data_IF_647349959532
#
_entry.id   IF_647349959532
#
_cell.length_a   1.000
_cell.length_b   1.000
_cell.length_c   1.000
_cell.angle_alpha   90.00
_cell.angle_beta   90.00
_cell.angle_gamma   90.00
#
_symmetry.space_group_name_H-M   'P 1'
#
loop_
_entity.id
_entity.type
_entity.pdbx_description
1 polymer ?
#
# COMPACT_ATOMS: atom_id res chain seq x y z
N UNK A 1 51.41 54.81 -37.35
CA UNK A 1 50.78 53.89 -38.18
C UNK A 1 50.46 52.55 -37.81
N UNK A 2 49.50 51.46 -37.15
CA UNK A 2 47.77 52.17 -36.91
C UNK A 2 47.43 51.43 -35.91
N UNK A 3 46.76 52.48 -34.96
CA UNK A 3 45.29 52.94 -34.72
C UNK A 3 44.58 51.49 -33.38
N UNK A 4 44.24 51.77 -32.70
CA UNK A 4 43.35 51.60 -31.32
C UNK A 4 42.42 50.98 -32.26
N UNK A 5 41.86 49.60 -32.37
CA UNK A 5 40.33 49.51 -32.33
C UNK A 5 39.79 48.27 -31.20
N UNK A 6 38.97 48.60 -30.07
CA UNK A 6 37.77 48.09 -29.35
C UNK A 6 37.48 47.04 -30.55
N UNK A 7 36.85 45.74 -29.63
CA UNK A 7 35.29 45.25 -29.90
C UNK A 7 35.50 43.36 -29.34
N UNK A 8 34.44 42.73 -29.48
CA UNK A 8 33.63 43.35 -28.48
C UNK A 8 33.12 41.78 -27.06
N UNK A 9 32.88 42.52 -25.99
CA UNK A 9 32.16 42.07 -25.22
C UNK A 9 31.50 40.50 -26.24
N UNK A 10 32.13 39.40 -25.57
CA UNK A 10 31.02 38.05 -26.04
C UNK A 10 29.89 37.55 -24.80
N UNK A 11 28.99 38.14 -24.92
CA UNK A 11 27.90 37.53 -24.08
C UNK A 11 28.05 36.13 -23.79
N UNK A 12 27.78 36.00 -22.55
CA UNK A 12 27.76 34.83 -21.80
C UNK A 12 26.27 34.24 -22.39
N UNK A 13 26.70 33.44 -23.48
CA UNK A 13 25.47 32.68 -23.58
C UNK A 13 24.45 31.49 -22.14
N UNK A 14 24.17 32.15 -21.12
CA UNK A 14 23.81 31.11 -20.39
C UNK A 14 22.39 30.18 -20.75
N UNK A 15 23.15 28.77 -21.44
CA UNK A 15 21.84 27.82 -21.39
C UNK A 15 21.32 28.13 -20.52
N UNK A 16 19.65 28.46 -20.66
CA UNK A 16 18.82 27.83 -20.02
C UNK A 16 18.98 26.24 -19.59
N UNK A 17 19.17 25.87 -18.73
CA UNK A 17 18.92 24.33 -18.40
C UNK A 17 17.18 24.35 -18.24
N UNK A 18 17.15 23.48 -18.99
CA UNK A 18 15.69 22.93 -18.97
C UNK A 18 16.01 22.03 -17.66
N UNK A 19 15.42 22.80 -16.53
CA UNK A 19 14.91 22.07 -15.23
C UNK A 19 13.78 21.28 -15.96
N UNK A 20 14.53 20.26 -15.87
CA UNK A 20 13.58 18.19 -15.94
C UNK A 20 12.56 18.52 -14.72
N UNK A 21 11.61 18.41 -15.07
CA UNK A 21 10.31 18.38 -13.87
C UNK A 21 10.37 17.21 -13.31
N UNK A 22 11.70 16.69 -13.39
CA UNK A 22 11.32 14.78 -12.63
C UNK A 22 11.90 14.23 -11.48
N UNK A 23 12.36 15.64 -10.62
CA UNK A 23 13.40 15.89 -9.15
C UNK A 23 12.72 16.63 -7.72
N UNK A 24 11.39 16.84 -8.04
CA UNK A 24 10.95 16.78 -7.12
C UNK A 24 10.86 15.53 -6.55
N UNK A 25 11.60 15.21 -5.66
CA UNK A 25 11.23 13.55 -4.61
C UNK A 25 9.38 13.92 -3.77
N UNK A 26 8.81 12.96 -4.68
CA UNK A 26 7.32 12.93 -5.03
C UNK A 26 6.51 12.20 -3.50
N UNK A 27 6.62 12.87 -2.60
CA UNK A 27 5.79 12.72 -1.19
C UNK A 27 4.87 11.58 -1.41
N UNK A 28 4.53 11.39 -2.59
CA UNK A 28 3.17 10.41 -2.70
C UNK A 28 3.84 8.76 -3.11
N UNK A 29 5.22 8.84 -3.63
CA UNK A 29 6.04 7.75 -4.23
C UNK A 29 6.29 7.37 -2.57
N UNK A 30 6.74 7.73 -1.91
CA UNK A 30 7.13 7.11 -0.77
C UNK A 30 5.83 6.62 0.09
N UNK A 31 4.68 7.05 0.22
CA UNK A 31 3.14 6.44 0.84
C UNK A 31 3.23 5.67 -0.18
N UNK A 32 3.29 5.59 -1.25
CA UNK A 32 2.45 4.55 -2.19
C UNK A 32 3.90 3.13 -1.72
N UNK A 33 4.60 3.03 -1.77
CA UNK A 33 5.76 2.46 -1.36
C UNK A 33 5.45 1.48 0.12
N UNK A 34 5.19 2.54 1.51
CA UNK A 34 4.74 2.29 2.58
C UNK A 34 3.85 1.38 2.62
N UNK A 35 2.64 2.12 1.93
CA UNK A 35 0.93 1.08 1.77
C UNK A 35 1.54 -0.62 1.20
N UNK A 36 2.58 -0.46 0.08
CA UNK A 36 2.83 -1.74 -0.52
C UNK A 36 3.40 -2.71 0.52
N UNK A 37 4.08 -1.96 1.31
CA UNK A 37 5.13 -2.77 2.38
C UNK A 37 3.87 -3.43 3.54
N UNK A 38 2.74 -2.11 3.98
CA UNK A 38 2.04 -2.69 5.14
C UNK A 38 1.02 -3.80 4.09
N UNK A 39 0.64 -3.80 3.71
CA UNK A 39 -0.24 -4.57 2.55
C UNK A 39 0.20 -5.88 2.73
N UNK A 40 1.62 -6.40 2.15
CA UNK A 40 2.60 -6.86 1.88
C UNK A 40 2.46 -7.95 3.42
N UNK A 41 2.79 -7.13 4.22
CA UNK A 41 2.93 -7.59 5.63
C UNK A 41 1.43 -8.42 6.47
N UNK A 42 0.32 -7.79 6.43
CA UNK A 42 -0.94 -8.05 6.73
C UNK A 42 -1.87 -8.86 5.99
N UNK A 43 -1.21 -9.11 4.44
CA UNK A 43 -1.80 -10.02 3.43
C UNK A 43 -0.83 -11.59 4.19
N UNK A 44 0.21 -11.81 5.14
CA UNK A 44 0.43 -12.70 5.20
C UNK A 44 -0.40 -13.96 5.99
N UNK A 45 -1.56 -13.38 6.72
CA UNK A 45 -2.47 -14.27 7.33
C UNK A 45 -4.01 -14.99 6.36
N UNK A 46 -3.51 -14.02 5.01
CA UNK A 46 -4.69 -14.01 4.58
C UNK A 46 -5.57 -15.87 4.48
N UNK A 47 -6.93 -15.81 4.64
CA UNK A 47 -7.41 -17.00 4.60
C UNK A 47 -6.56 -18.21 3.29
N UNK A 48 -6.68 -17.75 1.99
CA UNK A 48 -6.18 -18.23 0.97
C UNK A 48 -5.17 -18.73 0.87
N UNK A 49 -3.99 -18.22 1.88
CA UNK A 49 -2.72 -17.56 1.66
C UNK A 49 -2.11 -16.67 1.54
N UNK A 50 -0.66 -16.15 1.34
CA UNK A 50 0.19 -15.39 1.22
C UNK A 50 0.39 -14.87 -0.11
N UNK A 51 0.50 -16.03 -1.17
CA UNK A 51 1.05 -16.17 -2.47
C UNK A 51 -0.10 -15.53 -3.41
N UNK A 52 -1.32 -16.30 -2.49
CA UNK A 52 -3.08 -15.29 -3.62
C UNK A 52 -2.87 -14.60 -3.44
N UNK A 53 -2.59 -13.39 -2.16
CA UNK A 53 -2.93 -12.68 -1.78
C UNK A 53 -1.75 -11.35 -2.22
N UNK A 54 -0.31 -11.78 -2.66
CA UNK A 54 0.35 -11.39 -3.35
C UNK A 54 0.28 -11.06 -4.64
N UNK A 55 0.10 -12.05 -5.42
CA UNK A 55 -0.42 -11.87 -6.76
C UNK A 55 -1.85 -10.48 -7.05
N UNK A 56 -2.50 -10.95 -6.05
CA UNK A 56 -3.37 -9.69 -6.27
C UNK A 56 -3.19 -8.35 -6.20
N UNK A 57 -2.37 -8.43 -4.87
CA UNK A 57 -1.78 -7.17 -4.78
C UNK A 57 -0.82 -6.57 -5.49
N UNK A 58 0.38 -7.19 -6.91
CA UNK A 58 0.89 -7.03 -7.84
C UNK A 58 0.20 -6.39 -8.64
N UNK A 59 -0.99 -7.53 -8.95
CA UNK A 59 -1.70 -6.90 -10.01
C UNK A 59 -2.31 -5.91 -10.01
N UNK A 60 -3.11 -5.81 -8.98
CA UNK A 60 -3.78 -3.78 -8.48
C UNK A 60 -2.45 -2.97 -8.73
N UNK A 61 -1.25 -2.94 -8.44
CA UNK A 61 -0.25 -1.93 -8.19
C UNK A 61 0.06 -1.67 -10.04
N UNK A 62 0.37 -2.85 -10.39
CA UNK A 62 0.51 -2.71 -12.01
C UNK A 62 -0.64 -2.10 -12.95
N UNK A 63 -1.95 -2.16 -12.50
CA UNK A 63 -2.65 -1.55 -13.22
C UNK A 63 -2.85 -0.33 -12.99
N UNK A 64 -2.36 0.07 -12.11
CA UNK A 64 -2.26 2.13 -12.02
C UNK A 64 -0.61 2.61 -12.09
N UNK A 65 0.25 1.94 -12.50
CA UNK A 65 1.64 2.08 -12.62
C UNK A 65 1.48 3.19 -13.15
N UNK A 66 0.80 3.28 -14.52
CA UNK A 66 1.25 4.65 -15.40
C UNK A 66 0.59 6.02 -14.80
N UNK A 67 -0.25 6.09 -13.87
CA UNK A 67 -1.19 6.94 -13.04
C UNK A 67 -0.02 8.01 -12.29
N UNK A 68 -0.10 9.49 -13.23
CA UNK A 68 0.59 10.47 -13.22
C UNK A 68 0.33 11.42 -12.47
N UNK A 69 -1.82 11.38 -11.95
CA UNK A 69 -1.82 12.62 -11.65
C UNK A 69 -2.05 12.28 -9.95
N UNK A 70 -1.45 13.66 -8.92
CA UNK A 70 -1.43 13.62 -7.67
C UNK A 70 -2.93 13.38 -7.31
N UNK A 71 -3.69 13.65 -7.68
CA UNK A 71 -5.12 13.72 -6.75
C UNK A 71 -5.73 12.25 -7.06
N UNK A 72 -5.18 11.63 -8.47
CA UNK A 72 -5.23 10.33 -8.19
C UNK A 72 -5.03 9.40 -7.70
N UNK A 73 -3.84 9.36 -7.63
CA UNK A 73 -2.63 8.55 -6.71
C UNK A 73 -3.44 8.66 -5.15
N UNK A 74 -3.24 9.86 -4.61
CA UNK A 74 -4.12 10.44 -3.54
C UNK A 74 -5.49 9.37 -3.05
N UNK A 75 -6.25 9.39 -4.01
CA UNK A 75 -7.62 8.48 -4.26
C UNK A 75 -7.19 6.95 -3.71
N UNK A 76 -5.95 6.55 -5.13
CA UNK A 76 -5.58 5.14 -4.76
C UNK A 76 -4.65 4.74 -3.17
N UNK A 77 -4.36 5.43 -2.83
CA UNK A 77 -3.68 5.64 -1.46
C UNK A 77 -4.67 5.37 -0.22
N UNK A 78 -5.77 6.17 -0.44
CA UNK A 78 -6.95 6.36 0.20
C UNK A 78 -7.63 4.58 0.57
N UNK A 79 -7.94 4.37 -0.81
CA UNK A 79 -8.42 2.79 -1.17
C UNK A 79 -7.19 1.65 -0.30
N UNK A 80 -6.31 1.74 -0.44
CA UNK A 80 -5.13 0.75 -0.19
C UNK A 80 -5.57 1.14 1.61
N UNK A 81 -5.50 2.40 1.90
CA UNK A 81 -5.77 2.69 3.92
C UNK A 81 -6.82 1.37 4.01
N UNK A 82 -8.10 1.63 3.34
CA UNK A 82 -9.55 1.30 3.54
C UNK A 82 -9.35 -0.57 3.95
N UNK A 83 -8.19 -0.80 2.75
CA UNK A 83 -8.16 -1.88 2.73
C UNK A 83 -7.40 -2.82 3.69
N UNK A 84 -6.82 -1.43 4.20
CA UNK A 84 -5.90 -2.58 5.45
C UNK A 84 -6.75 -2.30 6.73
N UNK A 85 -7.64 -1.62 6.73
CA UNK A 85 -9.08 -1.93 7.94
C UNK A 85 -9.42 -3.08 7.71
N UNK A 86 -9.96 -3.08 6.18
CA UNK A 86 -10.63 -4.63 6.23
C UNK A 86 -9.87 -6.09 6.66
N UNK A 87 -8.51 -6.11 6.32
CA UNK A 87 -7.52 -7.38 6.68
C UNK A 87 -7.64 -6.87 8.15
N UNK A 88 -7.62 -6.10 8.98
CA UNK A 88 -7.35 -5.85 10.44
C UNK A 88 -8.35 -6.29 10.90
N UNK A 89 -9.64 -6.24 10.94
CA UNK A 89 -10.74 -6.54 10.98
C UNK A 89 -11.14 -8.47 10.92
N UNK A 90 -10.68 -8.60 9.86
CA UNK A 90 -10.23 -9.81 9.38
C UNK A 90 -9.96 -10.93 10.11
N UNK A 91 -8.86 -9.99 10.00
CA UNK A 91 -7.76 -10.94 11.65
C UNK A 91 -8.74 -11.11 12.94
N UNK A 92 -8.82 -9.77 13.38
CA UNK A 92 -9.69 -9.82 15.02
C UNK A 92 -11.44 -10.98 15.17
N UNK A 93 -11.55 -11.31 13.65
CA UNK A 93 -12.70 -12.17 13.61
C UNK A 93 -12.55 -12.99 13.90
N UNK A 94 -11.01 -13.98 12.90
CA UNK A 94 -10.27 -15.53 13.16
C UNK A 94 -10.03 -15.32 14.26
N UNK A 95 -9.67 -14.07 15.30
CA UNK A 95 -8.85 -14.33 16.94
C UNK A 95 -10.33 -14.26 17.53
N UNK A 96 -11.48 -13.54 17.12
CA UNK A 96 -12.54 -13.78 18.03
C UNK A 96 -13.27 -15.23 18.04
N UNK A 97 -13.47 -15.52 16.64
CA UNK A 97 -13.77 -16.83 16.45
C UNK A 97 -12.86 -17.90 16.87
N UNK A 98 -11.62 -18.15 17.16
CA UNK A 98 -10.76 -19.20 17.36
C UNK A 98 -10.95 -19.10 19.40
N UNK A 99 -11.28 -18.12 19.45
CA UNK A 99 -11.52 -17.92 21.43
C UNK A 99 -13.00 -18.27 21.70
N UNK A 100 -14.29 -18.11 20.80
CA UNK A 100 -15.54 -18.21 20.81
C UNK A 100 -15.37 -19.82 21.34
N UNK A 101 -14.66 -20.30 19.89
CA UNK A 101 -14.24 -22.06 19.66
C UNK A 101 -14.31 -22.72 21.30
N UNK A 102 -12.91 -22.44 21.85
CA UNK A 102 -12.64 -22.56 23.07
C UNK A 102 -13.19 -22.73 24.07
N UNK A 103 -13.64 -21.54 24.12
CA UNK A 103 -14.84 -21.31 25.44
C UNK A 103 -15.91 -21.87 25.79
N UNK A 104 -16.80 -21.74 24.29
CA UNK A 104 -18.18 -21.88 24.75
C UNK A 104 -18.58 -23.07 23.67
N UNK A 105 -17.76 -24.19 22.92
CA UNK A 105 -18.26 -24.87 22.62
C UNK A 105 -18.37 -26.07 23.73
N UNK A 106 -17.61 -26.17 24.40
CA UNK A 106 -17.21 -27.10 25.89
C UNK A 106 -18.96 -26.82 26.96
N UNK A 107 -19.06 -25.39 27.37
CA UNK A 107 -20.50 -25.24 27.75
C UNK A 107 -21.72 -25.66 27.32
N UNK A 108 -21.41 -25.06 25.48
CA UNK A 108 -22.50 -25.79 24.88
C UNK A 108 -22.94 -26.91 24.44
N UNK A 109 -21.90 -27.95 24.65
CA UNK A 109 -22.08 -29.16 24.70
C UNK A 109 -22.31 -29.91 25.79
N UNK A 110 -22.25 -29.45 26.86
CA UNK A 110 -22.13 -29.42 28.10
C UNK A 110 -23.92 -29.13 28.31
N UNK A 111 -24.49 -28.33 27.79
CA UNK A 111 -25.91 -27.49 28.11
C UNK A 111 -26.82 -29.00 27.20
N UNK A 112 -26.47 -29.24 25.95
CA UNK A 112 -26.89 -29.52 25.13
C UNK A 112 -26.89 -31.43 25.68
N UNK A 113 -25.90 -31.70 26.23
CA UNK A 113 -25.79 -33.32 27.09
C UNK A 113 -26.43 -33.67 28.28
N UNK A 114 -27.05 -32.43 28.62
CA UNK A 114 -28.11 -32.52 29.89
C UNK A 114 -29.35 -33.38 29.56
N UNK A 115 -28.99 -34.74 29.28
CA UNK A 115 -30.46 -35.62 29.78
C UNK A 115 -30.13 -37.13 28.52
N UNK A 116 -28.85 -37.07 27.76
CA UNK A 116 -28.62 -38.20 27.37
C UNK A 116 -28.21 -39.23 28.41
N UNK A 117 -28.99 -40.43 28.66
CA UNK A 117 -28.07 -41.54 29.05
C UNK A 117 -26.67 -42.31 28.39
N UNK A 118 -25.72 -42.18 28.71
CA UNK A 118 -25.03 -43.52 28.49
C UNK A 118 -25.20 -44.42 28.63
N UNK A 119 -25.08 -45.13 27.67
CA UNK A 119 -25.38 -46.76 27.50
C UNK A 119 -24.06 -47.28 27.86
#
# INVERSE_FOLDING_TARGET
>A
MVIWTRLPNRGKVVKAATVSGSDMANPLRREVRQLYKNLLFLGREYPKGADYFRERLKSAFMKNKDVTDPKEIKKLVDRGEFVIKELEALYYLRKYRAMKKRYYEDEMSAVLNIGRPVD
#
